data_IF_309483425025
#
_entry.id   IF_309483425025
#
_cell.length_a   1.000
_cell.length_b   1.000
_cell.length_c   1.000
_cell.angle_alpha   90.00
_cell.angle_beta   90.00
_cell.angle_gamma   90.00
#
_symmetry.space_group_name_H-M   'P 1'
#
loop_
_entity.id
_entity.type
_entity.pdbx_description
1 polymer ?
#
# COMPACT_ATOMS: atom_id res chain seq x y z
N UNK A 1 -25.28 -14.71 13.99
CA UNK A 1 -23.97 -14.65 13.73
C UNK A 1 -23.36 -13.39 15.02
N UNK A 2 -22.98 -13.22 15.96
CA UNK A 2 -22.15 -12.94 17.02
C UNK A 2 -21.36 -11.66 15.92
N UNK A 3 -21.25 -10.31 16.79
CA UNK A 3 -20.38 -9.58 16.75
C UNK A 3 -18.84 -9.69 16.73
N UNK A 4 -18.83 -10.63 17.81
CA UNK A 4 -17.25 -11.14 18.17
C UNK A 4 -16.61 -12.11 16.80
N UNK A 5 -17.52 -13.19 16.80
CA UNK A 5 -17.60 -13.70 15.43
C UNK A 5 -17.20 -12.80 14.03
N UNK A 6 -17.97 -11.70 13.91
CA UNK A 6 -17.90 -10.86 12.61
C UNK A 6 -16.28 -9.92 12.60
N UNK A 7 -16.15 -9.82 13.73
CA UNK A 7 -14.91 -8.92 14.05
C UNK A 7 -13.65 -10.62 14.25
N UNK A 8 -13.63 -11.12 14.28
CA UNK A 8 -12.80 -12.30 14.12
C UNK A 8 -12.41 -12.91 12.68
N UNK A 9 -13.64 -12.95 11.96
CA UNK A 9 -13.63 -13.10 10.60
C UNK A 9 -13.09 -12.16 9.99
N UNK A 10 -13.39 -10.41 10.41
CA UNK A 10 -12.70 -9.63 9.61
C UNK A 10 -10.98 -9.62 9.92
N UNK A 11 -11.16 -9.46 10.93
CA UNK A 11 -9.19 -9.60 11.70
C UNK A 11 -8.25 -10.85 10.74
N UNK A 12 -8.73 -11.67 10.71
CA UNK A 12 -8.65 -13.10 9.88
C UNK A 12 -8.47 -12.20 8.12
N UNK A 13 -9.11 -12.00 7.57
CA UNK A 13 -9.36 -11.66 6.32
C UNK A 13 -8.01 -10.40 6.31
N UNK A 14 -8.22 -9.27 6.92
CA UNK A 14 -7.05 -8.66 7.14
C UNK A 14 -5.36 -9.05 7.20
N UNK A 15 -5.01 -9.96 7.89
CA UNK A 15 -4.19 -10.93 7.54
C UNK A 15 -3.78 -11.75 6.33
N UNK A 16 -4.67 -12.07 5.70
CA UNK A 16 -4.85 -12.94 5.23
C UNK A 16 -4.26 -12.07 3.70
N UNK A 17 -5.16 -10.62 3.47
CA UNK A 17 -5.13 -9.84 2.86
C UNK A 17 -3.53 -9.02 2.76
N UNK A 18 -3.14 -9.14 4.29
CA UNK A 18 -1.44 -8.44 4.16
C UNK A 18 -0.36 -9.28 3.90
N UNK A 19 -0.75 -10.35 4.14
CA UNK A 19 0.50 -11.80 3.60
C UNK A 19 0.35 -11.67 2.08
N UNK A 20 -1.14 -11.22 1.21
CA UNK A 20 -1.03 -11.25 -0.04
C UNK A 20 -0.23 -10.00 -0.42
N UNK A 21 -0.45 -8.72 0.08
CA UNK A 21 0.46 -7.97 0.28
C UNK A 21 1.85 -7.46 0.19
N UNK A 22 2.18 -8.58 1.03
CA UNK A 22 3.58 -8.91 1.06
C UNK A 22 3.93 -9.33 -0.34
N UNK A 23 3.58 -10.62 -0.82
CA UNK A 23 3.79 -11.70 -1.51
C UNK A 23 4.34 -10.40 -2.92
N UNK A 24 2.86 -9.35 -2.96
CA UNK A 24 2.61 -8.37 -4.22
C UNK A 24 3.90 -7.43 -3.80
N UNK A 25 4.28 -7.16 -2.94
CA UNK A 25 5.36 -5.99 -2.86
C UNK A 25 6.67 -6.78 -3.42
N UNK A 26 7.16 -8.02 -3.40
CA UNK A 26 8.02 -8.88 -3.97
C UNK A 26 8.04 -8.72 -5.07
N UNK A 27 7.10 -9.17 -5.60
CA UNK A 27 6.45 -9.13 -7.43
C UNK A 27 6.68 -7.76 -7.99
N UNK A 28 6.59 -6.62 -7.39
CA UNK A 28 6.52 -5.45 -7.58
C UNK A 28 8.35 -4.98 -7.27
N UNK A 29 8.79 -4.91 -6.18
CA UNK A 29 9.94 -4.82 -6.20
C UNK A 29 11.31 -5.73 -7.45
N UNK A 30 11.03 -6.72 -7.70
CA UNK A 30 11.28 -7.69 -8.57
C UNK A 30 11.44 -7.31 -10.09
N UNK A 31 10.03 -6.25 -10.48
CA UNK A 31 9.98 -6.05 -12.04
C UNK A 31 9.86 -4.90 -12.67
N UNK A 32 9.03 -4.00 -11.63
CA UNK A 32 8.65 -2.60 -11.65
C UNK A 32 9.14 -1.15 -10.34
N UNK A 33 9.66 -1.83 -9.52
CA UNK A 33 10.28 -0.55 -8.74
C UNK A 33 11.05 -0.07 -9.05
N UNK A 34 12.11 -0.44 -9.52
CA UNK A 34 13.37 -0.46 -10.20
C UNK A 34 13.56 0.62 -11.37
N UNK A 35 12.13 0.42 -12.38
CA UNK A 35 11.42 0.73 -13.48
C UNK A 35 11.13 1.91 -13.15
N UNK A 36 10.15 2.06 -12.36
CA UNK A 36 9.08 3.07 -11.43
C UNK A 36 10.69 4.55 -10.80
N UNK A 37 11.53 3.82 -9.82
CA UNK A 37 12.74 4.62 -9.67
C UNK A 37 13.39 5.41 -10.56
N UNK A 38 13.98 4.75 -11.71
CA UNK A 38 14.66 5.12 -12.71
C UNK A 38 13.67 6.17 -13.42
N UNK A 39 12.61 6.01 -13.30
CA UNK A 39 11.96 7.76 -14.13
C UNK A 39 11.39 8.31 -13.39
N UNK A 40 11.28 7.50 -11.58
CA UNK A 40 10.94 9.44 -10.87
C UNK A 40 11.65 9.95 -10.16
N UNK A 41 12.89 9.68 -10.01
CA UNK A 41 14.46 9.23 -9.13
C UNK A 41 15.32 9.87 -10.24
N UNK A 42 15.22 10.24 -11.51
CA UNK A 42 16.25 10.12 -12.16
C UNK A 42 17.69 8.68 -12.09
N UNK A 43 17.49 8.18 -12.26
CA UNK A 43 17.98 6.74 -11.51
C UNK A 43 18.57 6.34 -9.97
N UNK A 44 18.38 6.96 -8.85
CA UNK A 44 18.28 6.83 -7.48
C UNK A 44 17.47 5.70 -6.82
N UNK A 45 18.09 4.66 -6.89
CA UNK A 45 17.20 3.69 -6.28
C UNK A 45 17.42 2.97 -4.65
N UNK A 46 16.75 4.09 -3.98
CA UNK A 46 16.85 4.15 -2.52
C UNK A 46 15.61 2.73 -1.73
N UNK A 47 14.11 3.09 -2.59
CA UNK A 47 13.64 1.77 -2.25
C UNK A 47 13.60 0.35 -2.80
N UNK A 48 14.46 -0.13 -3.92
CA UNK A 48 14.58 -0.97 -4.26
C UNK A 48 16.16 -1.73 -3.59
N UNK A 49 16.53 -1.31 -2.64
CA UNK A 49 17.93 -1.59 -2.01
C UNK A 49 17.60 -2.99 -0.94
N UNK A 50 16.26 -2.75 -0.08
CA UNK A 50 15.78 -4.12 0.53
C UNK A 50 14.76 -4.39 0.58
N UNK A 51 13.73 -5.29 1.40
CA UNK A 51 12.60 -6.08 1.13
C UNK A 51 11.65 -4.49 1.72
N UNK A 52 12.62 -4.14 3.33
CA UNK A 52 11.65 -3.06 3.82
C UNK A 52 11.14 -1.55 3.26
N UNK A 53 12.33 -0.96 2.85
CA UNK A 53 12.10 -0.11 1.56
C UNK A 53 11.33 -0.25 0.84
N UNK A 54 11.59 -1.57 0.01
CA UNK A 54 10.61 -1.54 -1.13
C UNK A 54 9.30 -1.39 -0.71
N UNK A 55 8.89 -1.83 0.87
CA UNK A 55 7.17 -1.91 0.78
C UNK A 55 7.23 -0.03 1.13
N UNK A 56 7.83 0.16 1.51
CA UNK A 56 7.86 1.77 1.64
C UNK A 56 7.42 2.78 0.53
N UNK A 57 8.49 2.21 -0.57
CA UNK A 57 8.39 2.88 -1.78
C UNK A 57 7.38 2.03 -2.66
N UNK A 58 6.42 1.04 -2.46
CA UNK A 58 5.49 0.50 -3.41
C UNK A 58 4.87 1.39 -2.75
N UNK A 59 4.30 2.21 -1.49
CA UNK A 59 3.40 2.90 -0.86
C UNK A 59 3.89 3.91 -1.39
N UNK A 60 5.13 4.86 -1.21
CA UNK A 60 4.93 6.08 -1.89
C UNK A 60 4.59 5.95 -2.88
N UNK A 61 5.39 5.77 -3.56
CA UNK A 61 4.75 5.72 -5.55
C UNK A 61 3.50 5.49 -5.22
N UNK A 62 2.61 4.54 -4.79
CA UNK A 62 1.42 4.29 -5.24
C UNK A 62 0.94 5.63 -4.79
N UNK A 63 0.75 6.13 -3.61
CA UNK A 63 0.42 7.20 -3.10
C UNK A 63 0.54 8.68 -4.00
N UNK A 64 1.98 8.69 -4.59
CA UNK A 64 2.23 9.69 -6.10
C UNK A 64 0.98 9.46 -7.29
N UNK A 65 0.89 8.35 -7.38
CA UNK A 65 0.02 8.19 -8.77
C UNK A 65 -1.29 7.88 -8.47
N UNK A 66 -1.79 8.21 -6.94
CA UNK A 66 -3.28 8.01 -6.62
C UNK A 66 -3.37 9.61 -6.66
N UNK A 67 -2.56 10.27 -6.05
CA UNK A 67 -2.88 11.42 -5.63
C UNK A 67 -2.24 12.89 -6.54
N UNK A 68 -2.57 13.56 -6.83
CA UNK A 68 -2.00 14.92 -7.96
C UNK A 68 -1.44 15.07 -7.24
N UNK A 69 -1.70 15.83 -6.06
CA UNK A 69 -1.69 16.69 -4.70
C UNK A 69 -0.12 16.10 -4.37
N UNK A 70 -0.22 14.90 -3.66
CA UNK A 70 1.39 14.29 -3.57
C UNK A 70 2.37 14.41 -4.41
N UNK A 71 2.07 14.02 -5.51
CA UNK A 71 3.06 14.17 -6.54
C UNK A 71 3.17 15.52 -7.22
N UNK A 72 2.35 16.60 -6.60
CA UNK A 72 3.23 18.32 -6.76
C UNK A 72 4.01 18.07 -5.77
N UNK A 73 3.68 17.83 -4.33
CA UNK A 73 4.81 17.76 -2.94
C UNK A 73 5.58 17.46 -3.27
N UNK A 74 5.86 16.39 -4.09
CA UNK A 74 7.30 15.62 -4.48
C UNK A 74 7.85 16.22 -5.89
N UNK A 75 7.44 16.92 -6.57
CA UNK A 75 7.85 17.77 -7.92
C UNK A 75 7.80 16.00 -9.05
N UNK A 76 6.51 15.34 -8.86
CA UNK A 76 6.71 14.32 -9.67
C UNK A 76 5.56 14.41 -10.25
N UNK A 77 4.07 15.06 -10.48
CA UNK A 77 3.51 15.17 -11.41
C UNK A 77 3.30 15.40 -12.60
N UNK A 78 4.47 15.64 -13.41
CA UNK A 78 4.63 15.34 -14.68
C UNK A 78 5.76 13.85 -15.01
N UNK A 79 6.79 13.79 -14.39
CA UNK A 79 7.37 12.30 -13.86
C UNK A 79 6.75 11.38 -13.98
N UNK A 80 5.44 11.08 -13.52
CA UNK A 80 4.48 10.22 -12.81
C UNK A 80 3.59 9.80 -14.71
N UNK A 81 3.55 10.81 -15.38
CA UNK A 81 2.81 10.54 -17.07
C UNK A 81 4.12 9.86 -17.69
N UNK A 82 5.31 9.88 -17.50
CA UNK A 82 5.98 8.60 -18.06
C UNK A 82 6.13 7.55 -17.69
N UNK A 83 5.25 6.97 -16.68
CA UNK A 83 5.25 5.73 -16.55
C UNK A 83 3.91 4.77 -16.92
N UNK A 84 4.13 4.12 -17.67
CA UNK A 84 3.07 3.07 -18.45
C UNK A 84 1.71 3.54 -17.26
N UNK A 85 0.52 3.83 -17.51
CA UNK A 85 -0.64 3.93 -16.69
C UNK A 85 -0.86 2.23 -16.22
N UNK A 86 -0.61 0.99 -16.80
CA UNK A 86 -0.59 -0.16 -15.70
C UNK A 86 0.20 -0.16 -15.09
N UNK A 87 1.34 0.25 -15.10
CA UNK A 87 2.26 0.03 -13.84
C UNK A 87 2.15 1.03 -12.37
N UNK A 88 1.03 1.89 -12.87
CA UNK A 88 0.85 3.12 -12.03
C UNK A 88 -0.45 2.35 -11.35
N UNK A 89 -1.05 1.95 -12.67
CA UNK A 89 -2.57 1.02 -11.47
C UNK A 89 -1.88 -0.18 -10.96
N UNK A 90 -0.75 -0.68 -10.99
CA UNK A 90 -0.17 -2.05 -10.14
C UNK A 90 -0.02 -1.27 -8.48
N UNK A 91 0.63 0.11 -9.10
CA UNK A 91 1.12 0.82 -7.47
C UNK A 91 -0.25 1.03 -6.53
N UNK A 92 -1.35 1.68 -7.54
CA UNK A 92 -2.16 1.99 -6.65
C UNK A 92 -3.25 0.68 -6.04
N UNK A 93 -3.46 -0.27 -6.90
CA UNK A 93 -3.61 -1.65 -6.14
C UNK A 93 -2.96 -1.76 -5.40
N UNK A 94 -1.74 -1.99 -5.11
CA UNK A 94 -0.62 -2.11 -3.57
C UNK A 94 -1.43 -1.55 -2.80
N UNK A 95 -1.01 -0.15 -2.95
CA UNK A 95 -1.84 0.78 -1.99
C UNK A 95 -3.47 0.62 -1.12
N UNK A 96 -3.72 0.18 -2.13
CA UNK A 96 -5.62 0.31 -2.12
C UNK A 96 -5.44 -1.14 -0.84
N UNK A 97 -4.71 -2.33 -1.38
CA UNK A 97 -4.87 -3.93 -0.72
C UNK A 97 -4.21 -3.96 0.75
N UNK A 98 -2.66 -2.46 1.02
CA UNK A 98 -2.13 -2.07 2.26
C UNK A 98 -3.25 -1.61 3.07
N UNK A 99 -4.05 -0.67 2.24
CA UNK A 99 -4.80 0.27 3.05
C UNK A 99 -6.24 -0.92 3.77
N UNK A 100 -6.51 -1.38 3.18
CA UNK A 100 -8.15 -2.18 3.22
C UNK A 100 -7.34 -3.42 4.56
N UNK A 101 -5.94 -4.23 4.43
CA UNK A 101 -5.76 -4.85 4.98
C UNK A 101 -5.34 -3.88 6.69
N UNK A 102 -4.91 -3.45 6.43
CA UNK A 102 -4.80 -2.38 7.90
C UNK A 102 -6.22 -2.07 8.46
N UNK A 103 -6.87 -1.30 7.76
CA UNK A 103 -8.50 -0.85 8.16
C UNK A 103 -8.90 -2.10 8.96
N UNK A 104 -8.94 -3.52 7.70
CA UNK A 104 -9.49 -4.88 8.59
C UNK A 104 -9.12 -4.66 10.21
N UNK A 105 -7.31 -5.49 10.05
CA UNK A 105 -7.07 -5.49 11.22
C UNK A 105 -7.33 -4.79 12.29
N UNK A 106 -6.99 -3.36 12.33
CA UNK A 106 -7.41 -2.62 13.20
C UNK A 106 -8.77 -1.77 13.60
N UNK A 107 -9.24 -1.17 12.65
CA UNK A 107 -10.26 -0.68 12.88
C UNK A 107 -11.67 -1.85 13.38
N UNK A 108 -11.27 -3.11 13.45
CA UNK A 108 -12.54 -4.03 13.82
C UNK A 108 -12.83 -4.15 15.30
N UNK A 109 -11.30 -4.38 15.76
CA UNK A 109 -11.09 -4.47 17.26
C UNK A 109 -11.16 -3.27 18.67
N UNK A 110 -10.57 -2.34 17.56
CA UNK A 110 -10.64 -0.59 17.97
C UNK A 110 -11.91 -0.26 18.01
N UNK A 111 -12.79 -0.48 17.47
CA UNK A 111 -14.20 -0.07 17.42
C UNK A 111 -15.11 -1.05 18.58
N UNK A 112 -14.35 -2.25 18.92
CA UNK A 112 -15.26 -3.31 20.06
C UNK A 112 -14.60 -2.60 21.26
N UNK A 113 -13.29 -2.74 21.78
CA UNK A 113 -12.66 -2.02 22.58
C UNK A 113 -13.29 -0.53 23.08
N UNK A 114 -13.26 0.12 22.23
CA UNK A 114 -13.54 1.48 22.26
C UNK A 114 -15.13 1.30 22.68
N UNK A 115 -16.29 0.60 22.50
CA UNK A 115 -17.65 0.56 22.91
C UNK A 115 -17.46 -0.62 24.24
N UNK A 116 -16.45 -1.29 24.83
CA UNK A 116 -16.84 -2.44 26.00
C UNK A 116 -15.94 -1.13 26.88
N UNK A 117 -15.40 0.12 26.54
CA UNK A 117 -14.95 0.55 27.70
C UNK A 117 -15.92 1.63 28.50
N UNK A 118 -16.94 2.23 27.19
CA UNK A 118 -18.02 3.12 27.52
C UNK A 118 -19.32 2.64 27.84
N UNK A 119 -19.74 1.52 27.59
CA UNK A 119 -20.68 0.87 28.56
C UNK A 119 -20.23 0.05 29.89
#
# INVERSE_FOLDING_TARGET
MSIEALVDISTTLGFILGACWIIFVFYLKSKWLRYVEDILEDGRRWFSLNIFLAGHGVLHYGTIFFSKFHAKRYGMADKRKLVPIYVQRLFIFSLCLCLLSGVLMFASPGIIHFFMISS
#
